data_IF_684337902642
#
_entry.id   IF_684337902642
#
_cell.length_a   1.000
_cell.length_b   1.000
_cell.length_c   1.000
_cell.angle_alpha   90.00
_cell.angle_beta   90.00
_cell.angle_gamma   90.00
#
_symmetry.space_group_name_H-M   'P 1'
#
loop_
_entity.id
_entity.type
_entity.pdbx_description
1 polymer ?
#
# COMPACT_ATOMS: atom_id res chain seq x y z
N UNK A 1 -27.83 -5.52 -14.71
CA UNK A 1 -27.07 -4.59 -14.86
C UNK A 1 -25.44 -5.00 -14.27
N UNK A 2 -24.77 -5.37 -15.04
CA UNK A 2 -23.21 -5.54 -14.31
C UNK A 2 -22.54 -4.15 -14.35
N UNK A 3 -22.81 -3.49 -12.68
CA UNK A 3 -22.04 -2.66 -12.53
C UNK A 3 -20.80 -2.26 -13.23
N UNK A 4 -19.97 -0.96 -13.68
CA UNK A 4 -18.65 -0.79 -13.95
C UNK A 4 -17.78 -0.97 -13.20
N UNK A 5 -16.74 -1.96 -13.69
CA UNK A 5 -15.93 -2.50 -12.62
C UNK A 5 -15.22 -1.41 -11.91
N UNK A 6 -14.82 -0.06 -12.04
CA UNK A 6 -14.31 1.08 -11.28
C UNK A 6 -15.49 1.96 -10.74
N UNK A 7 -16.64 1.07 -10.91
CA UNK A 7 -17.39 2.12 -10.22
C UNK A 7 -16.90 2.84 -8.38
N UNK A 8 -16.66 2.20 -7.65
CA UNK A 8 -16.14 2.67 -6.60
C UNK A 8 -15.02 3.72 -6.76
N UNK A 9 -13.73 3.33 -7.66
CA UNK A 9 -12.83 4.36 -8.32
C UNK A 9 -13.97 5.85 -8.26
N UNK A 10 -14.64 5.57 -9.33
CA UNK A 10 -15.11 6.93 -10.10
C UNK A 10 -15.42 7.42 -8.85
N UNK A 11 -16.41 6.89 -7.86
CA UNK A 11 -17.13 7.76 -6.74
C UNK A 11 -15.74 8.77 -5.72
N UNK A 12 -14.45 7.70 -5.91
CA UNK A 12 -13.46 8.06 -5.06
C UNK A 12 -12.81 9.39 -5.69
N UNK A 13 -12.67 9.35 -7.05
CA UNK A 13 -12.31 10.28 -8.18
C UNK A 13 -13.28 11.53 -7.70
N UNK A 14 -14.72 11.47 -8.18
CA UNK A 14 -15.59 12.57 -7.68
C UNK A 14 -15.22 13.01 -6.08
N UNK A 15 -15.00 12.49 -5.17
CA UNK A 15 -14.95 12.96 -4.24
C UNK A 15 -14.39 13.98 -3.84
N UNK A 16 -12.58 13.31 -4.03
CA UNK A 16 -11.08 13.95 -4.09
C UNK A 16 -11.39 15.25 -4.80
N UNK A 17 -12.11 15.41 -6.23
CA UNK A 17 -12.21 16.31 -7.26
C UNK A 17 -12.83 17.51 -6.43
N UNK A 18 -13.37 17.43 -5.58
CA UNK A 18 -14.87 18.47 -4.79
C UNK A 18 -13.42 19.41 -4.04
N UNK A 19 -12.07 18.88 -3.22
CA UNK A 19 -11.08 19.64 -2.67
C UNK A 19 -9.85 19.61 -3.17
N UNK A 20 -9.72 19.23 -4.42
CA UNK A 20 -8.57 18.84 -4.91
C UNK A 20 -8.58 18.81 -6.56
N UNK A 21 -8.20 20.21 -7.28
CA UNK A 21 -8.25 19.71 -8.79
C UNK A 21 -7.64 18.69 -9.83
N UNK A 22 -6.23 18.56 -8.72
CA UNK A 22 -5.54 17.66 -9.41
C UNK A 22 -5.70 16.49 -8.95
N UNK A 23 -7.18 16.00 -8.57
CA UNK A 23 -7.62 14.45 -8.37
C UNK A 23 -6.81 13.38 -8.65
N UNK A 24 -6.74 13.54 -10.08
CA UNK A 24 -6.15 12.20 -10.86
C UNK A 24 -4.55 11.92 -10.26
N UNK A 25 -3.79 12.94 -9.24
CA UNK A 25 -2.81 12.30 -8.99
C UNK A 25 -2.82 11.26 -7.98
N UNK A 26 -3.86 11.15 -7.09
CA UNK A 26 -4.18 10.47 -5.99
C UNK A 26 -4.23 8.78 -6.42
N UNK A 27 -4.56 8.65 -7.87
CA UNK A 27 -4.26 7.52 -8.43
C UNK A 27 -3.05 7.11 -9.54
N UNK A 28 -2.67 5.29 -9.67
CA UNK A 28 -2.36 4.47 -10.15
C UNK A 28 -2.61 4.02 -11.51
N UNK A 29 -2.45 3.70 -12.96
CA UNK A 29 -3.09 2.85 -13.80
C UNK A 29 -1.87 1.32 -13.51
N UNK A 30 -2.24 0.64 -13.80
CA UNK A 30 -1.43 -0.82 -14.12
C UNK A 30 -0.76 -0.40 -15.70
N UNK A 31 0.64 -0.73 -16.05
CA UNK A 31 1.12 -0.73 -16.97
C UNK A 31 1.46 -1.94 -17.54
N UNK A 32 0.80 -2.37 -18.41
CA UNK A 32 1.11 -4.04 -18.88
C UNK A 32 2.69 -4.35 -19.42
N UNK A 33 2.88 -3.08 -19.86
CA UNK A 33 4.32 -3.48 -20.64
C UNK A 33 5.21 -3.46 -19.52
N UNK A 34 5.35 -2.60 -18.29
CA UNK A 34 6.24 -2.78 -16.84
C UNK A 34 5.52 -3.39 -15.61
N UNK A 35 4.65 -4.08 -16.12
CA UNK A 35 3.89 -5.14 -15.15
C UNK A 35 3.98 -4.23 -13.97
N UNK A 36 3.75 -3.21 -13.90
CA UNK A 36 3.74 -2.13 -12.89
C UNK A 36 2.78 -0.91 -12.44
N UNK A 37 2.52 -0.47 -11.44
CA UNK A 37 1.63 0.28 -11.05
C UNK A 37 1.92 1.84 -11.51
N UNK A 38 1.80 2.52 -12.38
CA UNK A 38 2.18 3.98 -12.57
C UNK A 38 1.35 5.50 -12.50
N UNK A 39 2.15 6.21 -11.93
CA UNK A 39 0.95 7.94 -11.83
C UNK A 39 1.14 8.21 -13.21
N UNK A 40 -0.43 8.79 -13.14
CA UNK A 40 -0.27 10.16 -14.51
C UNK A 40 0.34 11.50 -13.51
N UNK A 41 0.46 12.14 -14.56
CA UNK A 41 0.55 13.56 -14.63
C UNK A 41 -0.44 14.30 -14.89
N UNK A 42 -1.35 13.41 -15.58
CA UNK A 42 -2.98 14.34 -16.14
C UNK A 42 -4.10 14.15 -15.69
N UNK A 43 -5.20 14.56 -15.92
CA UNK A 43 -6.23 14.03 -15.86
C UNK A 43 -6.51 12.80 -16.82
N UNK A 44 -7.39 11.87 -16.27
CA UNK A 44 -7.80 10.71 -17.54
C UNK A 44 -9.09 10.38 -17.09
N UNK A 45 -9.82 9.52 -17.71
CA UNK A 45 -11.23 8.45 -18.18
C UNK A 45 -10.75 7.21 -17.70
N UNK A 46 -11.76 6.45 -16.79
CA UNK A 46 -11.16 4.91 -16.30
C UNK A 46 -11.85 3.69 -17.33
N UNK A 47 -10.79 3.63 -18.48
CA UNK A 47 -11.19 2.62 -19.10
C UNK A 47 -11.73 1.42 -18.17
N UNK A 48 -12.19 0.18 -19.14
CA UNK A 48 -13.37 -0.91 -18.55
C UNK A 48 -11.77 -2.30 -18.95
N UNK A 49 -10.96 -1.98 -19.42
CA UNK A 49 -10.21 -2.89 -20.14
C UNK A 49 -8.48 -2.20 -18.89
N UNK A 50 -8.30 -1.57 -18.69
CA UNK A 50 -7.26 -0.94 -17.37
C UNK A 50 -7.62 -1.34 -16.48
N UNK A 51 -6.86 -1.37 -15.34
CA UNK A 51 -6.27 -2.04 -13.72
C UNK A 51 -6.32 -0.12 -13.29
N UNK A 52 -7.34 0.06 -12.45
CA UNK A 52 -6.67 1.57 -11.81
C UNK A 52 -7.11 0.89 -10.20
N UNK A 53 -5.95 1.86 -9.68
CA UNK A 53 -5.85 2.15 -8.07
C UNK A 53 -5.79 3.22 -7.60
N UNK A 54 -6.27 3.23 -6.23
CA UNK A 54 -5.78 4.95 -5.67
C UNK A 54 -4.40 4.47 -5.53
N UNK A 55 -3.34 5.14 -4.97
CA UNK A 55 -1.78 5.32 -4.67
C UNK A 55 -2.25 4.77 -3.28
N UNK A 56 -1.12 3.96 -2.87
CA UNK A 56 -1.18 3.38 -1.36
C UNK A 56 -1.25 4.35 -0.89
N UNK A 57 -1.85 5.06 0.88
CA UNK A 57 -1.50 5.92 1.70
C UNK A 57 0.04 5.56 2.18
N UNK A 58 0.78 6.56 2.44
CA UNK A 58 2.02 7.06 3.26
C UNK A 58 1.89 7.24 4.14
N UNK A 59 2.80 6.68 5.13
CA UNK A 59 3.12 7.77 6.24
C UNK A 59 4.96 7.92 6.74
N UNK A 60 5.10 9.20 6.90
CA UNK A 60 6.56 9.22 7.30
C UNK A 60 7.52 8.80 8.57
N UNK A 61 8.50 8.01 8.11
CA UNK A 61 9.09 7.48 9.24
C UNK A 61 10.96 8.13 8.48
N UNK A 62 11.35 8.81 10.11
CA UNK A 62 12.58 9.93 9.48
C UNK A 62 12.00 10.60 8.23
N UNK A 63 13.28 10.54 7.16
CA UNK A 63 12.82 11.30 5.88
C UNK A 63 12.23 10.29 4.39
N UNK A 64 11.92 8.78 4.80
CA UNK A 64 11.23 7.99 4.00
C UNK A 64 9.60 7.99 4.46
N UNK A 65 9.25 7.84 2.94
CA UNK A 65 7.59 7.77 2.91
C UNK A 65 7.77 6.40 2.96
N UNK A 66 6.86 5.34 3.82
CA UNK A 66 6.32 4.13 4.21
C UNK A 66 5.01 4.38 3.65
N UNK A 67 4.64 3.11 2.88
CA UNK A 67 3.38 2.68 2.26
C UNK A 67 2.61 2.47 3.90
N UNK A 68 1.30 2.94 3.99
CA UNK A 68 0.68 2.56 5.24
C UNK A 68 0.60 1.33 5.18
N UNK A 69 0.93 0.46 6.94
CA UNK A 69 0.60 -0.80 7.13
C UNK A 69 -0.86 -1.01 7.73
N UNK A 70 -1.70 -1.60 7.29
CA UNK A 70 -2.74 -2.16 7.39
C UNK A 70 -3.11 -2.37 9.24
N UNK A 71 -4.33 -1.60 9.25
CA UNK A 71 -4.79 -1.08 10.75
C UNK A 71 -6.08 -1.79 10.99
N UNK A 72 -6.18 -2.68 10.38
CA UNK A 72 -7.80 -3.23 10.63
C UNK A 72 -6.97 -5.20 10.88
N UNK A 73 -7.51 -5.87 11.62
CA UNK A 73 -7.39 -7.03 11.33
C UNK A 73 -7.56 -7.91 10.15
N UNK A 74 -6.73 -9.06 9.59
CA UNK A 74 -6.93 -9.53 8.04
C UNK A 74 -7.66 -11.19 8.28
N UNK A 75 -7.81 -11.40 6.85
CA UNK A 75 -9.12 -12.15 6.97
C UNK A 75 -7.90 -13.84 7.30
N UNK A 76 -8.48 -14.76 8.34
CA UNK A 76 -7.65 -16.04 8.22
C UNK A 76 -6.97 -16.61 6.90
N UNK A 77 -6.02 -17.10 7.30
CA UNK A 77 -4.93 -17.82 6.06
C UNK A 77 -4.59 -16.63 5.22
N UNK A 78 -4.67 -15.34 5.65
CA UNK A 78 -3.71 -14.23 4.43
C UNK A 78 -2.36 -14.04 5.13
N UNK A 79 -1.74 -14.33 3.54
CA UNK A 79 -0.55 -13.98 3.87
C UNK A 79 0.32 -12.35 4.08
N UNK A 80 0.61 -12.22 5.18
CA UNK A 80 1.58 -10.83 5.30
C UNK A 80 3.23 -10.91 5.40
N UNK A 81 3.48 -9.79 5.61
CA UNK A 81 4.81 -9.44 5.77
C UNK A 81 5.06 -8.34 6.59
N UNK A 82 6.00 -8.87 8.07
CA UNK A 82 6.47 -7.50 8.99
C UNK A 82 8.06 -7.40 8.28
N UNK A 83 8.44 -5.94 8.85
CA UNK A 83 9.60 -5.25 8.62
C UNK A 83 10.33 -6.13 9.76
N UNK A 84 12.03 -6.53 9.33
CA UNK A 84 12.58 -7.33 9.65
C UNK A 84 14.09 -6.13 10.36
N UNK A 85 14.35 -5.80 11.54
CA UNK A 85 15.61 -4.72 11.96
C UNK A 85 17.02 -5.80 12.42
N UNK A 86 17.24 -7.05 12.39
CA UNK A 86 17.66 -7.73 12.80
C UNK A 86 18.64 -8.47 11.59
N UNK A 87 18.32 -8.30 10.78
CA UNK A 87 19.02 -9.02 9.71
C UNK A 87 20.13 -8.89 8.68
N UNK A 88 20.90 -9.31 8.41
CA UNK A 88 21.84 -8.87 7.44
C UNK A 88 21.53 -8.69 6.30
N UNK A 89 20.18 -9.60 5.79
CA UNK A 89 19.07 -9.50 4.73
C UNK A 89 18.21 -8.64 5.38
N UNK A 90 17.75 -7.53 4.02
CA UNK A 90 16.53 -6.52 4.62
C UNK A 90 15.00 -7.23 4.17
N UNK A 91 14.93 -8.56 4.21
CA UNK A 91 14.22 -9.35 3.59
C UNK A 91 13.01 -9.29 4.80
N UNK A 92 12.41 -9.02 4.63
CA UNK A 92 11.05 -9.09 5.68
C UNK A 92 10.45 -10.83 6.29
N UNK A 93 10.29 -10.79 7.34
CA UNK A 93 9.74 -11.75 7.48
C UNK A 93 8.40 -11.87 7.00
N UNK A 94 7.50 -13.30 6.32
CA UNK A 94 6.51 -14.01 6.21
C UNK A 94 5.86 -14.62 7.10
N UNK A 95 4.40 -14.52 7.42
CA UNK A 95 3.58 -14.82 8.36
C UNK A 95 2.21 -14.60 7.24
N UNK A 96 1.36 -15.85 8.47
CA UNK A 96 0.17 -15.85 7.15
C UNK A 96 -0.76 -15.56 8.74
N UNK A 97 -1.46 -14.95 8.88
CA UNK A 97 -3.03 -14.26 9.75
C UNK A 97 -3.73 -15.83 10.25
N UNK A 98 -3.51 -15.70 11.41
CA UNK A 98 -4.75 -16.73 12.32
C UNK A 98 -5.01 -15.98 13.61
N UNK A 99 -4.81 -14.67 13.81
CA UNK A 99 -5.57 -13.88 15.04
C UNK A 99 -4.65 -14.05 15.97
N UNK A 100 -3.75 -14.72 16.13
CA UNK A 100 -2.92 -14.93 17.19
C UNK A 100 -2.38 -13.78 18.16
N UNK A 101 -1.82 -13.68 19.46
CA UNK A 101 -1.29 -13.06 19.87
C UNK A 101 -0.29 -12.03 19.67
N UNK A 102 0.48 -13.08 18.26
CA UNK A 102 1.76 -12.35 17.73
C UNK A 102 0.99 -11.29 16.80
N UNK A 103 0.12 -12.02 15.34
CA UNK A 103 -0.87 -11.37 14.76
C UNK A 103 -1.04 -9.92 15.26
N UNK A 104 -2.14 -10.08 16.48
CA UNK A 104 -2.14 -8.63 16.80
C UNK A 104 -1.22 -7.56 17.48
N UNK A 105 0.11 -8.12 18.20
CA UNK A 105 0.89 -7.21 18.40
C UNK A 105 1.73 -6.51 17.11
N UNK A 106 1.93 -7.22 16.14
CA UNK A 106 2.61 -6.62 14.98
C UNK A 106 1.41 -5.73 14.30
N UNK A 107 0.26 -5.83 14.25
CA UNK A 107 -0.71 -4.99 13.86
C UNK A 107 -0.62 -3.67 14.07
N UNK A 108 -1.06 -3.72 15.66
CA UNK A 108 -1.20 -3.08 16.60
C UNK A 108 0.15 -1.80 16.45
N UNK A 109 1.28 -2.38 16.67
CA UNK A 109 2.49 -1.88 15.97
C UNK A 109 2.45 -1.13 15.08
N UNK A 110 1.67 -1.47 13.92
CA UNK A 110 1.48 -1.21 12.27
C UNK A 110 2.60 -1.69 11.43
N UNK A 111 3.02 -2.82 11.96
CA UNK A 111 3.89 -3.41 11.30
C UNK A 111 3.85 -4.47 10.07
N UNK A 112 2.17 -4.52 9.65
CA UNK A 112 1.75 -5.53 9.17
C UNK A 112 1.53 -4.97 7.76
N UNK A 113 2.55 -5.50 6.77
CA UNK A 113 1.94 -5.38 5.03
C UNK A 113 1.53 -6.26 4.75
N UNK A 114 0.80 -5.80 2.74
CA UNK A 114 0.16 -6.98 2.27
C UNK A 114 1.30 -7.70 1.31
N UNK A 115 2.59 -6.89 1.15
CA UNK A 115 3.34 -6.79 -0.17
C UNK A 115 4.92 -6.56 0.43
N UNK A 116 5.51 -7.29 -0.02
CA UNK A 116 7.06 -7.56 0.46
C UNK A 116 8.14 -5.82 0.54
N UNK A 117 7.17 -5.79 -1.11
CA UNK A 117 8.36 -4.32 -0.73
C UNK A 117 7.93 -3.61 0.68
N UNK A 118 6.67 -3.16 0.34
CA UNK A 118 6.06 -2.26 1.79
C UNK A 118 6.65 -2.95 2.67
N UNK A 119 7.06 -3.31 3.28
CA UNK A 119 7.51 -3.87 4.22
C UNK A 119 9.29 -4.12 4.77
N UNK A 120 10.00 -3.88 3.28
CA UNK A 120 11.27 -3.64 3.45
C UNK A 120 11.28 -1.92 2.62
N UNK A 121 10.19 -0.87 2.72
CA UNK A 121 10.77 0.26 2.46
C UNK A 121 10.70 0.74 4.55
N UNK A 122 9.48 0.37 5.26
CA UNK A 122 9.30 0.07 6.43
C UNK A 122 10.68 -0.22 7.20
N UNK A 123 11.28 -1.44 6.69
CA UNK A 123 12.78 -2.09 7.49
C UNK A 123 13.10 -0.96 7.40
N UNK A 124 13.85 -0.27 6.18
CA UNK A 124 14.73 0.45 6.03
C UNK A 124 14.77 2.01 6.52
N UNK A 125 13.27 2.24 6.44
CA UNK A 125 13.13 3.82 7.32
C UNK A 125 13.15 3.54 8.73
N UNK A 126 13.34 2.44 9.51
CA UNK A 126 13.55 1.91 10.73
C UNK A 126 14.83 2.00 10.92
N UNK A 127 15.28 1.25 10.12
CA UNK A 127 17.29 1.08 10.53
C UNK A 127 18.08 2.39 9.82
N UNK A 128 17.59 3.17 9.13
CA UNK A 128 17.87 4.88 8.58
C UNK A 128 17.80 5.74 10.34
N UNK A 129 16.99 5.46 11.11
CA UNK A 129 17.01 6.56 12.37
C UNK A 129 18.10 5.66 13.22
N UNK A 130 18.61 4.41 13.15
CA UNK A 130 19.69 4.21 13.85
C UNK A 130 20.96 3.99 13.34
N UNK A 131 20.89 4.41 12.16
CA UNK A 131 22.67 4.36 11.07
C UNK A 131 22.99 5.66 11.37
N UNK A 132 24.48 5.94 11.99
CA UNK A 132 24.76 7.54 11.92
C UNK A 132 26.27 7.35 11.25
#
# INVERSE_FOLDING_TARGET
MAKHIHADLMMKAAEIAKTDDQWWKYFEVFDIVDNEFVSYDRPFTFYDHREYRLKPRTIKIGNIDVPEPVREPLADDTVYYVPVLNSSSEKPAIYRWDGVCFDNVMLERGFVHLDCESAEIHARALISLTQK
#
